data_IF_050339433957
#
_entry.id   IF_050339433957
#
_cell.length_a   1.000
_cell.length_b   1.000
_cell.length_c   1.000
_cell.angle_alpha   90.00
_cell.angle_beta   90.00
_cell.angle_gamma   90.00
#
_symmetry.space_group_name_H-M   'P 1'
#
loop_
_entity.id
_entity.type
_entity.pdbx_description
1 polymer ?
#
# COMPACT_ATOMS: atom_id res chain seq x y z
N UNK A 1 31.73 -5.36 3.23
CA UNK A 1 30.48 -4.81 3.22
C UNK A 1 29.79 -5.83 4.31
N UNK A 2 28.97 -5.68 4.82
CA UNK A 2 28.01 -6.56 5.67
C UNK A 2 27.29 -7.30 5.08
N UNK A 3 27.04 -8.69 4.69
CA UNK A 3 26.27 -9.45 3.44
C UNK A 3 25.10 -9.66 4.78
N UNK A 4 24.83 -9.24 5.84
CA UNK A 4 23.68 -9.60 6.77
C UNK A 4 22.27 -9.26 5.70
N UNK A 5 21.56 -10.22 6.18
CA UNK A 5 19.80 -10.15 5.67
C UNK A 5 19.09 -8.57 6.58
N UNK A 6 18.94 -7.99 6.39
CA UNK A 6 18.26 -6.75 7.46
C UNK A 6 16.79 -7.06 7.34
N UNK A 7 16.50 -7.56 8.53
CA UNK A 7 14.80 -7.56 8.56
C UNK A 7 14.17 -6.56 9.42
N UNK A 8 13.11 -5.86 9.09
CA UNK A 8 12.26 -5.13 9.76
C UNK A 8 11.10 -5.55 10.58
N UNK A 9 11.16 -4.59 11.61
CA UNK A 9 9.69 -5.06 12.45
C UNK A 9 8.35 -4.05 11.84
N UNK A 10 7.10 -4.55 11.18
CA UNK A 10 6.88 -3.89 10.37
C UNK A 10 5.65 -3.36 10.75
N UNK A 11 5.19 -2.50 10.67
CA UNK A 11 4.39 -1.52 10.87
C UNK A 11 2.71 -1.97 10.90
N UNK A 12 1.65 -1.85 11.61
CA UNK A 12 0.36 -2.52 11.13
C UNK A 12 -0.69 -1.61 11.58
N UNK A 13 -1.93 -1.51 11.16
CA UNK A 13 -2.51 -0.76 11.01
C UNK A 13 -4.18 -1.02 11.47
N UNK A 14 -4.52 -0.44 12.11
CA UNK A 14 -6.15 -0.79 12.14
C UNK A 14 -7.39 -0.22 11.57
N UNK A 15 -8.06 -1.18 11.08
CA UNK A 15 -9.28 -0.74 9.86
C UNK A 15 -10.10 -0.79 9.70
N UNK A 16 -11.21 -0.03 9.75
CA UNK A 16 -12.79 -0.70 9.86
C UNK A 16 -13.27 -2.05 9.19
N UNK A 17 -12.44 -2.29 7.89
CA UNK A 17 -12.14 -3.46 7.20
C UNK A 17 -11.22 -4.49 7.23
N UNK A 18 -10.56 -4.36 8.13
CA UNK A 18 -9.71 -5.27 8.49
C UNK A 18 -9.76 -6.90 9.16
N UNK A 19 -9.36 -7.48 8.98
CA UNK A 19 -9.35 -9.19 9.49
C UNK A 19 -8.42 -9.32 10.54
N UNK A 20 -7.82 -10.60 10.29
CA UNK A 20 -7.44 -11.51 11.69
C UNK A 20 -6.51 -12.11 11.05
N UNK A 21 -6.62 -12.40 9.33
CA UNK A 21 -5.68 -13.18 8.74
C UNK A 21 -4.58 -12.57 9.15
N UNK A 22 -4.11 -11.49 8.99
CA UNK A 22 -2.40 -10.76 9.15
C UNK A 22 -1.85 -11.81 10.48
N UNK A 23 -2.26 -11.93 11.65
CA UNK A 23 -2.06 -12.51 12.79
C UNK A 23 -2.26 -14.43 13.00
N UNK A 24 -3.32 -14.64 12.13
CA UNK A 24 -3.24 -16.12 11.74
C UNK A 24 -2.66 -16.85 10.65
N UNK A 25 -2.18 -16.39 9.84
CA UNK A 25 -1.19 -16.79 8.98
C UNK A 25 -0.10 -16.51 8.81
N UNK A 26 0.01 -15.21 8.82
CA UNK A 26 1.73 -14.43 8.62
C UNK A 26 2.34 -14.34 10.02
N UNK A 27 1.19 -14.84 11.29
CA UNK A 27 2.42 -14.88 12.44
C UNK A 27 2.11 -13.40 13.32
N UNK A 28 1.96 -12.66 13.15
CA UNK A 28 1.87 -11.30 13.66
C UNK A 28 1.46 -11.74 15.01
N UNK A 29 1.79 -11.12 16.07
CA UNK A 29 1.14 -11.18 17.75
C UNK A 29 0.46 -9.78 17.54
N UNK A 30 -0.30 -9.23 16.87
CA UNK A 30 -1.03 -7.70 16.87
C UNK A 30 -2.25 -7.57 17.80
N UNK A 31 -2.57 -6.80 18.49
CA UNK A 31 -3.96 -7.02 19.42
C UNK A 31 -5.08 -6.76 18.68
N UNK A 32 -5.84 -7.23 18.39
CA UNK A 32 -7.18 -6.74 17.92
C UNK A 32 -7.51 -7.76 16.97
N UNK A 33 -8.92 -7.67 16.17
CA UNK A 33 -9.45 -8.22 15.25
C UNK A 33 -9.99 -7.48 14.03
N UNK A 34 -9.16 -6.64 13.88
CA UNK A 34 -9.70 -5.24 12.95
C UNK A 34 -8.53 -4.83 12.02
N UNK A 35 -7.17 -6.19 12.01
CA UNK A 35 -5.92 -5.46 11.38
C UNK A 35 -5.97 -5.40 10.23
N UNK A 36 -6.19 -4.48 9.04
CA UNK A 36 -6.15 -4.34 7.76
C UNK A 36 -4.60 -4.27 7.12
N UNK A 37 -3.99 -3.48 7.68
CA UNK A 37 -2.55 -3.61 7.03
C UNK A 37 -1.48 -3.83 7.52
N UNK A 38 -0.60 -4.63 7.26
CA UNK A 38 0.90 -4.55 7.70
C UNK A 38 2.00 -4.09 6.54
N UNK A 39 2.46 -3.02 7.20
CA UNK A 39 3.98 -2.83 6.21
C UNK A 39 5.27 -2.89 6.59
N UNK A 40 5.33 -3.89 5.85
CA UNK A 40 6.66 -4.71 5.79
C UNK A 40 8.01 -3.87 5.44
N UNK A 41 7.85 -2.60 4.91
CA UNK A 41 9.04 -2.33 4.41
C UNK A 41 8.21 -0.73 4.21
N UNK A 42 8.77 0.18 5.15
CA UNK A 42 7.90 1.45 5.10
C UNK A 42 9.50 2.78 5.64
N UNK A 43 9.23 3.73 5.50
CA UNK A 43 10.04 4.58 5.34
C UNK A 43 8.97 6.41 5.45
N UNK A 44 7.83 5.53 5.55
CA UNK A 44 6.95 6.44 5.86
C UNK A 44 6.72 7.29 6.90
N UNK A 45 6.30 8.46 7.31
CA UNK A 45 6.21 9.59 8.25
C UNK A 45 5.27 8.56 9.24
N UNK A 46 4.21 8.36 8.65
CA UNK A 46 2.98 7.67 9.38
C UNK A 46 2.93 6.11 10.45
N UNK A 47 4.60 5.63 9.81
CA UNK A 47 4.21 4.34 9.58
C UNK A 47 5.62 4.07 9.41
N UNK A 48 6.70 4.31 10.02
CA UNK A 48 8.27 3.66 10.21
C UNK A 48 9.10 2.62 10.64
N UNK A 49 9.09 1.46 9.55
CA UNK A 49 9.91 0.30 10.07
C UNK A 49 10.87 0.56 10.85
N UNK A 50 11.35 -0.78 12.19
CA UNK A 50 12.28 -0.44 12.66
C UNK A 50 13.37 -1.75 12.32
N UNK A 51 14.43 -1.77 12.19
CA UNK A 51 15.61 -2.40 11.76
C UNK A 51 15.62 -3.66 12.95
N UNK A 52 15.13 -5.26 13.13
CA UNK A 52 15.18 -6.02 14.21
C UNK A 52 16.21 -6.62 14.51
N UNK A 53 17.22 -6.70 13.70
CA UNK A 53 18.65 -7.35 13.50
C UNK A 53 19.89 -6.56 13.32
N UNK A 54 21.14 -7.55 13.62
CA UNK A 54 22.48 -6.48 13.42
C UNK A 54 22.68 -5.60 13.70
N UNK A 55 23.85 -4.93 13.03
CA UNK A 55 24.17 -3.76 13.79
C UNK A 55 23.70 -2.10 13.72
N UNK A 56 22.44 -2.16 12.83
CA UNK A 56 21.37 -1.28 13.02
C UNK A 56 20.39 -1.69 13.31
N UNK A 57 20.43 -2.74 14.61
CA UNK A 57 19.34 -3.06 15.30
C UNK A 57 18.54 -1.31 16.20
N UNK A 58 17.21 -1.51 15.71
CA UNK A 58 16.42 -0.57 16.54
C UNK A 58 16.38 0.86 16.17
N UNK A 59 17.43 0.82 14.55
CA UNK A 59 17.40 2.13 13.92
C UNK A 59 16.21 2.57 12.67
N UNK A 60 15.32 3.36 12.49
CA UNK A 60 14.50 3.46 11.93
C UNK A 60 14.85 3.78 10.26
N UNK A 61 13.83 2.83 9.45
CA UNK A 61 14.29 2.61 7.77
C UNK A 61 14.57 4.09 7.17
N UNK A 62 13.78 5.41 7.40
CA UNK A 62 14.00 6.33 7.22
C UNK A 62 15.40 6.98 7.29
N UNK A 63 16.51 6.61 8.83
CA UNK A 63 17.04 6.92 9.26
C UNK A 63 18.37 6.08 8.34
N UNK A 64 17.97 4.51 8.24
CA UNK A 64 19.03 3.90 7.71
C UNK A 64 19.36 4.46 6.28
N UNK A 65 18.52 4.69 5.93
CA UNK A 65 18.41 4.99 4.05
C UNK A 65 19.06 6.64 4.03
N UNK A 66 18.99 7.32 5.26
CA UNK A 66 19.74 8.96 5.49
C UNK A 66 21.57 8.71 5.91
N UNK A 67 21.52 7.62 6.59
CA UNK A 67 22.68 7.78 7.12
C UNK A 67 23.64 6.63 6.19
N UNK A 68 23.17 5.44 5.81
CA UNK A 68 23.35 4.36 4.98
C UNK A 68 23.08 4.30 3.67
N UNK A 69 23.37 5.22 3.09
CA UNK A 69 22.69 5.11 1.11
C UNK A 69 23.78 3.95 0.55
N UNK A 70 24.56 3.79 1.17
CA UNK A 70 25.77 2.48 -0.02
C UNK A 70 24.87 1.25 0.11
N UNK A 71 24.19 0.94 1.36
CA UNK A 71 23.65 -0.30 1.66
C UNK A 71 21.85 -0.18 0.76
N UNK A 72 21.68 0.66 -0.15
CA UNK A 72 20.64 1.17 -1.03
C UNK A 72 21.56 1.29 -2.35
N UNK A 73 22.58 1.08 -2.20
CA UNK A 73 22.97 1.31 -3.93
C UNK A 73 23.34 2.93 -4.24
N UNK A 74 22.87 4.26 -3.46
CA UNK A 74 23.65 5.42 -3.50
C UNK A 74 22.62 5.78 -4.39
N UNK A 75 21.51 5.63 -4.14
CA UNK A 75 20.27 5.90 -5.36
C UNK A 75 20.58 7.52 -5.79
N UNK A 76 20.65 8.21 -4.71
CA UNK A 76 20.83 9.69 -5.13
C UNK A 76 19.33 10.45 -4.30
N UNK A 77 18.35 9.49 -4.29
CA UNK A 77 16.88 10.20 -3.64
C UNK A 77 17.02 10.43 -2.28
N UNK A 78 16.29 11.37 -2.00
CA UNK A 78 15.77 12.22 -0.85
C UNK A 78 14.90 11.35 -0.03
N UNK A 79 14.33 10.71 -0.35
CA UNK A 79 13.44 9.50 0.53
C UNK A 79 13.47 8.33 -0.49
N UNK A 80 13.31 7.73 1.17
CA UNK A 80 12.90 5.97 0.57
C UNK A 80 11.51 5.52 -0.78
N UNK A 81 11.86 5.15 -1.76
CA UNK A 81 10.57 5.59 -2.69
C UNK A 81 9.46 3.99 -2.29
N UNK A 82 9.83 3.10 -1.68
CA UNK A 82 8.64 1.86 -1.93
C UNK A 82 8.40 2.17 -0.45
N UNK A 83 7.06 1.86 -0.65
CA UNK A 83 5.91 0.93 0.49
C UNK A 83 5.50 -0.03 0.37
N UNK A 84 5.58 -1.45 0.87
CA UNK A 84 5.45 -2.59 0.78
C UNK A 84 4.64 -3.10 2.11
N UNK A 85 3.43 -3.85 1.47
CA UNK A 85 2.53 -4.13 2.66
C UNK A 85 1.74 -5.15 2.06
N UNK A 86 1.16 -5.83 3.43
CA UNK A 86 0.14 -6.93 3.06
C UNK A 86 -1.01 -6.41 3.98
N UNK A 87 -2.12 -6.77 2.46
CA UNK A 87 -3.38 -6.41 3.35
C UNK A 87 -4.16 -7.60 3.96
N UNK A 88 -5.27 -7.41 5.04
CA UNK A 88 -6.08 -8.34 5.01
C UNK A 88 -7.32 -7.61 5.22
N UNK A 89 -8.14 -7.65 4.05
CA UNK A 89 -9.59 -7.02 3.73
C UNK A 89 -10.17 -8.27 4.06
N UNK A 90 -11.34 -8.17 5.37
CA UNK A 90 -12.24 -8.83 5.70
C UNK A 90 -13.90 -8.12 4.80
N UNK A 91 -13.68 -7.08 5.10
CA UNK A 91 -14.75 -6.16 4.01
C UNK A 91 -14.13 -4.83 3.01
N UNK A 92 -14.91 -4.58 1.99
CA UNK A 92 -14.11 -3.48 0.82
C UNK A 92 -13.64 -2.15 1.39
N UNK A 93 -12.12 -1.88 0.76
CA UNK A 93 -11.69 -1.00 1.16
C UNK A 93 -12.28 0.01 0.58
N UNK A 94 -12.05 1.55 0.89
CA UNK A 94 -12.64 2.95 0.06
C UNK A 94 -11.95 2.70 -0.89
N UNK A 95 -12.97 3.25 -1.85
CA UNK A 95 -12.19 3.31 -3.31
C UNK A 95 -11.42 4.90 -3.17
N UNK A 96 -10.46 4.86 -3.84
CA UNK A 96 -9.25 5.96 -3.93
C UNK A 96 -8.96 6.30 -5.44
N UNK A 97 -8.21 7.42 -5.58
CA UNK A 97 -7.98 7.89 -6.87
C UNK A 97 -6.62 8.35 -6.63
N UNK A 98 -5.33 7.75 -7.16
CA UNK A 98 -4.47 7.81 -6.77
C UNK A 98 -3.73 9.57 -8.05
N UNK A 99 -2.66 10.26 -7.20
CA UNK A 99 -2.18 11.56 -7.91
C UNK A 99 -0.93 10.93 -8.53
N UNK A 100 -0.69 11.71 -9.37
CA UNK A 100 0.78 11.45 -10.64
C UNK A 100 1.18 12.53 -9.27
N UNK A 101 2.55 12.28 -10.03
CA UNK A 101 3.75 13.28 -9.17
C UNK A 101 3.55 14.75 -9.67
N UNK A 102 3.04 14.95 -10.54
CA UNK A 102 2.83 16.75 -11.10
C UNK A 102 1.87 16.77 -10.12
N UNK A 103 0.48 16.47 -10.37
CA UNK A 103 -0.10 16.14 -9.35
C UNK A 103 -0.29 16.93 -7.60
N UNK A 104 0.82 15.79 -7.33
CA UNK A 104 0.87 15.62 -6.11
C UNK A 104 1.85 16.83 -5.52
N UNK A 105 2.99 16.72 -6.06
CA UNK A 105 3.69 18.10 -6.23
C UNK A 105 3.04 19.30 -5.73
N UNK A 106 2.11 19.60 -6.23
CA UNK A 106 1.16 21.03 -6.21
C UNK A 106 0.44 20.77 -5.52
N UNK A 107 -0.26 19.70 -5.28
CA UNK A 107 -1.82 19.72 -4.31
C UNK A 107 -1.42 18.70 -2.79
N UNK A 108 -0.65 18.48 -2.87
CA UNK A 108 -0.48 17.16 -1.84
C UNK A 108 0.73 17.32 -0.90
N UNK A 109 0.91 18.79 -0.64
CA UNK A 109 2.03 19.87 -0.59
C UNK A 109 3.80 18.88 -0.65
N UNK A 110 3.84 18.82 -1.82
CA UNK A 110 4.82 17.89 -2.46
C UNK A 110 5.45 16.62 -1.95
N UNK A 111 4.22 15.79 -1.93
CA UNK A 111 4.44 14.28 -1.96
C UNK A 111 4.72 14.15 -3.40
N UNK A 112 5.27 13.16 -3.14
CA UNK A 112 5.52 11.68 -4.84
C UNK A 112 3.86 11.14 -4.68
N UNK A 113 3.68 11.41 -6.29
CA UNK A 113 2.70 10.44 -7.16
C UNK A 113 2.37 8.71 -5.87
N UNK A 114 1.59 8.11 -6.59
CA UNK A 114 1.24 6.96 -5.87
C UNK A 114 0.75 5.98 -7.68
N UNK A 115 1.89 5.51 -7.72
CA UNK A 115 2.12 4.60 -8.54
C UNK A 115 1.89 3.28 -7.70
N UNK A 116 1.53 2.31 -7.77
CA UNK A 116 1.06 0.99 -7.18
C UNK A 116 0.75 -0.33 -7.43
N UNK A 117 0.77 -1.52 -7.39
CA UNK A 117 0.66 -2.86 -7.98
C UNK A 117 0.19 -3.55 -6.46
N UNK A 118 -0.63 -4.41 -6.97
CA UNK A 118 -1.09 -5.77 -6.34
C UNK A 118 -1.18 -7.05 -6.80
N UNK A 119 -0.44 -7.62 -5.64
CA UNK A 119 -0.37 -9.24 -6.02
C UNK A 119 -1.46 -9.95 -5.21
N UNK A 120 -2.46 -10.67 -5.68
CA UNK A 120 -3.55 -11.19 -5.02
C UNK A 120 -3.42 -12.40 -4.59
N UNK A 121 -2.66 -12.67 -3.40
CA UNK A 121 -2.07 -13.68 -2.42
C UNK A 121 -3.20 -14.60 -1.93
N UNK A 122 -4.50 -14.20 -1.63
CA UNK A 122 -5.64 -15.01 -1.46
C UNK A 122 -6.99 -13.98 -1.73
N UNK A 123 -8.01 -14.77 -2.13
CA UNK A 123 -9.41 -14.12 -2.11
C UNK A 123 -10.34 -15.43 -2.20
N UNK A 124 -11.44 -14.76 -1.48
CA UNK A 124 -13.04 -15.97 -1.81
C UNK A 124 -13.51 -16.30 -3.16
N UNK A 125 -13.62 -17.27 -3.28
CA UNK A 125 -14.42 -17.57 -4.34
C UNK A 125 -15.17 -16.24 -5.04
N UNK A 126 -15.46 -15.83 -6.47
CA UNK A 126 -16.02 -15.17 -6.98
C UNK A 126 -16.00 -13.50 -6.76
N UNK A 127 -14.16 -13.49 -5.73
CA UNK A 127 -14.08 -12.32 -5.32
C UNK A 127 -14.08 -11.21 -6.54
N UNK A 128 -14.14 -10.18 -6.37
CA UNK A 128 -14.05 -8.79 -7.34
C UNK A 128 -13.30 -7.67 -6.82
N UNK A 129 -12.38 -6.68 -7.88
CA UNK A 129 -11.74 -5.88 -7.19
C UNK A 129 -12.33 -4.41 -8.08
N UNK A 130 -12.46 -3.41 -7.53
CA UNK A 130 -13.27 -2.19 -8.26
C UNK A 130 -11.35 -2.03 -8.84
N UNK A 131 -12.00 -1.80 -10.20
CA UNK A 131 -10.87 -1.07 -10.85
C UNK A 131 -11.07 -0.55 -12.42
N UNK A 132 -10.81 1.15 -11.62
CA UNK A 132 -11.49 2.36 -12.84
C UNK A 132 -13.20 1.99 -12.78
N UNK A 133 -13.55 2.91 -13.74
CA UNK A 133 -15.00 3.04 -13.96
C UNK A 133 -15.41 2.90 -15.78
N UNK A 134 -16.30 2.99 -15.57
CA UNK A 134 -16.86 2.50 -17.10
C UNK A 134 -17.61 3.85 -18.32
N UNK A 135 -17.72 4.88 -17.17
CA UNK A 135 -17.63 6.18 -17.99
C UNK A 135 -16.91 6.15 -18.93
N UNK A 136 -17.27 6.95 -20.22
CA UNK A 136 -16.74 6.86 -21.95
C UNK A 136 -16.44 8.57 -22.08
N UNK A 137 -16.87 9.58 -21.49
CA UNK A 137 -16.10 10.77 -21.48
C UNK A 137 -16.27 11.44 -19.85
N UNK A 138 -15.39 12.51 -19.99
CA UNK A 138 -15.74 13.10 -18.62
C UNK A 138 -16.86 13.45 -18.67
N UNK A 139 -17.82 14.29 -18.62
CA UNK A 139 -19.24 14.85 -18.89
C UNK A 139 -20.07 13.93 -18.49
N UNK A 140 -19.87 12.69 -18.75
CA UNK A 140 -20.53 11.15 -18.26
C UNK A 140 -20.04 10.97 -16.87
N UNK A 141 -18.35 10.80 -16.22
CA UNK A 141 -17.77 10.83 -15.40
C UNK A 141 -18.88 11.82 -14.33
N UNK A 142 -18.32 13.12 -14.64
CA UNK A 142 -19.00 14.10 -13.45
C UNK A 142 -20.74 14.20 -13.65
N UNK A 143 -21.40 13.87 -14.13
CA UNK A 143 -22.93 13.11 -14.43
C UNK A 143 -23.11 12.00 -13.61
N UNK A 144 -22.34 10.89 -13.79
CA UNK A 144 -22.43 9.72 -12.89
C UNK A 144 -22.37 9.85 -11.17
N UNK A 145 -20.74 10.23 -11.55
CA UNK A 145 -20.93 11.12 -9.85
C UNK A 145 -21.96 11.76 -9.37
N UNK A 146 -21.99 13.05 -10.24
CA UNK A 146 -23.38 13.55 -9.59
C UNK A 146 -24.92 13.40 -9.25
N UNK A 147 -25.05 12.30 -9.74
CA UNK A 147 -26.60 11.62 -10.00
C UNK A 147 -26.53 10.48 -8.94
N UNK A 148 -24.99 10.13 -8.25
CA UNK A 148 -24.78 9.08 -7.02
C UNK A 148 -24.89 7.51 -7.46
N UNK A 149 -24.95 7.42 -9.05
CA UNK A 149 -25.00 6.41 -9.95
C UNK A 149 -23.71 5.35 -9.55
N UNK A 150 -23.29 5.20 -8.48
CA UNK A 150 -22.25 4.77 -8.34
C UNK A 150 -22.41 3.05 -8.81
N UNK A 151 -23.02 2.21 -8.76
CA UNK A 151 -23.14 0.80 -9.17
C UNK A 151 -22.77 1.17 -10.79
N UNK A 152 -22.57 1.84 -11.55
CA UNK A 152 -23.43 1.71 -12.66
C UNK A 152 -21.63 2.35 -13.34
N UNK A 153 -21.06 3.39 -12.29
CA UNK A 153 -19.48 4.24 -12.47
C UNK A 153 -19.05 2.99 -12.36
N UNK A 154 -18.35 2.58 -11.28
CA UNK A 154 -17.43 1.40 -10.77
C UNK A 154 -17.75 0.37 -11.65
N UNK A 155 -16.53 0.17 -12.26
CA UNK A 155 -15.81 -0.72 -13.03
C UNK A 155 -14.74 -2.16 -11.81
N UNK A 156 -15.65 -3.25 -11.90
CA UNK A 156 -15.30 -4.38 -11.01
C UNK A 156 -15.06 -5.50 -12.00
N UNK A 157 -13.31 -5.81 -11.63
CA UNK A 157 -12.64 -7.29 -11.71
C UNK A 157 -13.04 -8.08 -11.44
N UNK A 158 -12.89 -9.42 -12.54
CA UNK A 158 -12.53 -10.67 -11.22
C UNK A 158 -11.31 -10.99 -11.13
N UNK A 159 -10.80 -11.62 -9.53
CA UNK A 159 -9.63 -11.40 -9.52
C UNK A 159 -9.15 -12.86 -8.57
N UNK A 160 -8.17 -13.58 -8.84
CA UNK A 160 -7.93 -14.98 -8.57
C UNK A 160 -6.00 -14.72 -7.71
N UNK A 161 -6.21 -15.50 -6.92
CA UNK A 161 -4.27 -16.17 -6.21
C UNK A 161 -3.55 -16.01 -7.38
N UNK A 162 -2.43 -15.22 -7.51
CA UNK A 162 -1.98 -15.37 -8.49
C UNK A 162 -1.99 -14.44 -9.38
N UNK A 163 -2.70 -13.59 -9.27
CA UNK A 163 -2.93 -12.25 -10.02
C UNK A 163 -2.18 -10.81 -9.91
N UNK A 164 -1.70 -10.65 -10.74
CA UNK A 164 -0.70 -8.74 -10.67
C UNK A 164 -1.78 -7.75 -11.30
N UNK A 165 -1.93 -7.13 -10.52
CA UNK A 165 -2.87 -5.76 -11.45
C UNK A 165 -2.31 -4.44 -10.80
N UNK A 166 -1.56 -3.85 -12.08
CA UNK A 166 -1.12 -2.49 -11.84
C UNK A 166 -1.87 -1.39 -11.98
N UNK A 167 -2.05 -0.63 -11.21
CA UNK A 167 -2.62 0.80 -10.62
C UNK A 167 -1.70 2.06 -10.82
N UNK A 168 -2.21 2.37 -12.20
CA UNK A 168 -1.53 3.69 -12.30
C UNK A 168 -2.22 5.04 -11.82
N UNK A 169 -1.49 5.99 -11.47
CA UNK A 169 -1.81 7.31 -11.21
C UNK A 169 -3.10 7.64 -11.98
#
# INVERSE_FOLDING_TARGET
MNKDIIFLNPVCTHNIWGGTRLNREFGYSIEGDDIGECWGISAHPSGDGTVRNGAFQGMKLSELWEKHPELFGNTGMDRFPLLVKIIDAKDDLSIQVHPDDAYAKVHENGSLGKTECWFILDCKENATLVAGHNAKTKEELERMIHEGRWKEFIREIPIKPGDFIQIDP
#
